data_IF_898172161179
#
_entry.id   IF_898172161179
#
_cell.length_a   1.000
_cell.length_b   1.000
_cell.length_c   1.000
_cell.angle_alpha   90.00
_cell.angle_beta   90.00
_cell.angle_gamma   90.00
#
_symmetry.space_group_name_H-M   'P 1'
#
loop_
_entity.id
_entity.type
_entity.pdbx_description
1 polymer ?
#
# COMPACT_ATOMS: atom_id res chain seq x y z
N UNK A 1 64.07 -44.20 -33.12
CA UNK A 1 64.85 -43.43 -32.33
C UNK A 1 64.57 -42.14 -31.62
N UNK A 2 63.96 -41.75 -31.08
CA UNK A 2 63.41 -42.26 -29.70
C UNK A 2 63.18 -41.44 -28.66
N UNK A 3 62.37 -41.55 -27.82
CA UNK A 3 61.70 -40.95 -26.15
C UNK A 3 61.69 -39.49 -26.38
N UNK A 4 60.82 -38.80 -25.66
CA UNK A 4 59.98 -39.38 -24.13
C UNK A 4 59.18 -37.83 -23.99
N UNK A 5 58.46 -37.81 -23.06
CA UNK A 5 57.66 -36.42 -23.06
C UNK A 5 57.97 -35.69 -21.41
N UNK A 6 57.93 -33.87 -21.69
CA UNK A 6 57.57 -33.45 -20.73
C UNK A 6 56.61 -32.05 -19.86
N UNK A 7 56.46 -33.18 -18.78
CA UNK A 7 55.71 -32.68 -17.53
C UNK A 7 55.54 -31.30 -17.32
N UNK A 8 54.58 -30.56 -16.90
CA UNK A 8 54.65 -29.02 -16.05
C UNK A 8 53.12 -29.26 -15.03
N UNK A 9 53.53 -28.84 -14.25
CA UNK A 9 52.76 -28.74 -13.08
C UNK A 9 52.35 -26.98 -12.72
N UNK A 10 51.30 -27.22 -12.85
CA UNK A 10 51.24 -25.17 -12.03
C UNK A 10 49.95 -25.28 -11.03
N UNK A 11 50.51 -25.06 -9.72
CA UNK A 11 50.13 -24.32 -8.98
C UNK A 11 48.14 -24.06 -8.74
N UNK A 12 47.56 -24.87 -7.83
CA UNK A 12 46.25 -24.13 -7.14
C UNK A 12 46.95 -23.59 -5.62
N UNK A 13 46.49 -22.01 -6.40
CA UNK A 13 46.25 -21.14 -5.13
C UNK A 13 45.05 -21.28 -4.27
N UNK A 14 44.81 -20.97 -2.91
CA UNK A 14 43.75 -21.06 -1.76
C UNK A 14 43.23 -19.65 -1.95
N UNK A 15 42.17 -19.39 -2.43
CA UNK A 15 40.94 -18.58 -2.38
C UNK A 15 40.62 -18.12 -0.54
N UNK A 16 41.03 -17.17 -0.23
CA UNK A 16 40.81 -17.06 1.35
C UNK A 16 39.35 -16.13 1.11
N UNK A 17 38.43 -16.17 1.48
CA UNK A 17 36.85 -16.09 1.75
C UNK A 17 36.80 -15.34 3.11
N UNK A 18 37.17 -13.48 3.21
CA UNK A 18 36.96 -12.48 3.94
C UNK A 18 35.36 -12.63 3.50
N UNK A 19 34.34 -13.02 5.03
CA UNK A 19 33.16 -12.82 5.11
C UNK A 19 32.69 -11.25 5.11
N UNK A 20 32.50 -10.26 5.11
CA UNK A 20 32.17 -9.01 5.42
C UNK A 20 30.82 -9.11 6.16
N UNK A 21 30.99 -8.84 7.61
CA UNK A 21 29.20 -8.44 7.88
C UNK A 21 28.88 -7.40 7.68
N UNK A 22 27.90 -7.44 6.41
CA UNK A 22 26.83 -5.73 6.59
C UNK A 22 26.38 -6.07 7.75
N UNK A 23 26.08 -4.74 7.94
CA UNK A 23 25.17 -4.54 9.10
C UNK A 23 23.94 -4.71 8.91
N UNK A 24 23.15 -4.98 9.62
CA UNK A 24 21.75 -5.11 9.26
C UNK A 24 20.97 -3.53 9.40
N UNK A 25 20.20 -3.56 8.53
CA UNK A 25 19.44 -1.77 8.81
C UNK A 25 17.82 -2.59 9.47
N UNK A 26 18.24 -2.23 10.56
CA UNK A 26 16.92 -2.26 11.46
C UNK A 26 16.15 -1.42 11.39
N UNK A 27 15.31 -1.73 10.10
CA UNK A 27 14.27 -0.55 10.26
C UNK A 27 13.61 0.20 11.65
N UNK A 28 13.51 1.32 11.91
CA UNK A 28 12.98 2.03 12.71
C UNK A 28 11.60 1.26 12.82
N UNK A 29 11.26 0.58 14.00
CA UNK A 29 10.11 -0.05 14.34
C UNK A 29 9.06 1.12 15.12
N UNK A 30 8.22 1.89 14.16
CA UNK A 30 7.31 3.40 14.18
C UNK A 30 6.53 2.43 15.30
N UNK A 31 6.32 2.89 16.78
CA UNK A 31 5.22 2.46 17.87
C UNK A 31 4.17 2.93 17.70
N UNK A 32 3.71 3.80 16.73
CA UNK A 32 2.38 4.85 16.12
C UNK A 32 2.14 3.81 15.11
N UNK A 33 0.63 3.18 15.31
CA UNK A 33 0.34 2.68 13.90
C UNK A 33 -0.58 4.12 13.81
N UNK A 34 -0.70 5.01 12.33
CA UNK A 34 -0.81 6.31 12.09
C UNK A 34 -1.63 6.05 10.89
N UNK A 35 -3.23 6.74 10.46
CA UNK A 35 -3.89 6.10 9.47
C UNK A 35 -3.06 7.38 8.21
N UNK A 36 -2.43 8.20 8.61
CA UNK A 36 -1.98 9.31 7.27
C UNK A 36 -0.23 8.82 7.30
N UNK A 37 -0.14 7.49 7.41
CA UNK A 37 1.41 7.15 7.49
C UNK A 37 1.26 6.99 5.87
N UNK A 38 2.19 7.86 5.05
CA UNK A 38 2.31 7.20 3.74
C UNK A 38 3.30 5.86 3.51
N UNK A 39 4.16 6.33 3.82
CA UNK A 39 5.02 5.15 4.08
C UNK A 39 5.22 4.29 4.34
N UNK A 40 4.51 4.13 5.43
CA UNK A 40 3.75 2.39 5.97
C UNK A 40 2.80 1.82 4.48
N UNK A 41 2.05 2.68 4.03
CA UNK A 41 0.85 2.59 3.39
C UNK A 41 1.63 1.99 2.21
N UNK A 42 2.59 2.45 1.34
CA UNK A 42 3.70 1.58 0.21
C UNK A 42 4.26 0.79 0.03
N UNK A 43 4.41 0.08 2.00
CA UNK A 43 5.59 -0.80 2.34
C UNK A 43 3.93 -1.81 2.72
N UNK A 44 2.76 -1.37 2.63
CA UNK A 44 1.81 -2.80 3.51
C UNK A 44 1.12 -3.13 2.24
N UNK A 45 1.01 -4.59 2.63
CA UNK A 45 0.15 -5.85 2.21
C UNK A 45 -1.49 -6.01 2.41
N UNK A 46 -2.06 -6.41 1.11
CA UNK A 46 -2.91 -6.65 1.56
C UNK A 46 -3.64 -7.98 2.38
N UNK A 47 -3.58 -7.89 3.55
CA UNK A 47 -4.35 -8.95 4.14
C UNK A 47 -6.03 -9.21 5.05
N UNK A 48 -6.06 -10.23 4.44
CA UNK A 48 -7.53 -11.02 4.67
C UNK A 48 -8.17 -11.27 6.39
N UNK A 49 -8.57 -10.82 7.25
CA UNK A 49 -8.97 -11.88 8.33
C UNK A 49 -8.97 -13.30 7.99
N UNK A 50 -8.60 -14.23 8.88
CA UNK A 50 -8.54 -15.75 8.68
C UNK A 50 -9.73 -16.13 9.29
N UNK A 51 -10.10 -15.39 10.42
CA UNK A 51 -10.75 -15.65 11.91
C UNK A 51 -11.93 -16.96 11.28
N UNK A 52 -11.24 -18.06 12.72
CA UNK A 52 -12.12 -19.26 12.45
C UNK A 52 -13.20 -19.56 12.51
N UNK A 53 -13.91 -18.64 13.13
CA UNK A 53 -15.47 -18.10 12.91
C UNK A 53 -16.55 -17.25 12.61
N UNK A 54 -17.26 -17.07 12.01
CA UNK A 54 -17.62 -15.80 11.31
C UNK A 54 -18.29 -15.10 12.59
N UNK A 55 -18.57 -15.40 13.81
CA UNK A 55 -19.37 -14.41 14.92
C UNK A 55 -18.57 -14.34 15.42
N UNK A 56 -16.98 -13.84 15.51
CA UNK A 56 -16.11 -13.56 16.76
C UNK A 56 -15.54 -12.24 15.36
N UNK A 57 -15.78 -10.88 15.77
CA UNK A 57 -15.21 -9.92 15.24
C UNK A 57 -14.06 -9.68 15.88
N UNK A 58 -12.94 -9.38 15.13
CA UNK A 58 -11.49 -8.95 15.47
C UNK A 58 -11.37 -7.17 15.62
N UNK A 59 -11.33 -7.12 16.95
CA UNK A 59 -11.36 -5.56 16.83
C UNK A 59 -9.87 -4.97 16.75
N UNK A 60 -9.86 -3.75 16.06
CA UNK A 60 -8.51 -3.31 16.16
C UNK A 60 -8.04 -2.95 17.64
N UNK A 61 -6.36 -2.82 17.82
CA UNK A 61 -5.86 -2.21 19.16
C UNK A 61 -5.20 -0.35 18.76
N UNK A 62 -5.24 0.19 19.97
CA UNK A 62 -4.64 1.37 19.67
C UNK A 62 -2.74 1.36 20.17
N UNK A 63 -2.99 -0.35 20.54
CA UNK A 63 -1.23 -0.39 21.06
C UNK A 63 -1.01 -1.77 20.68
N UNK A 64 0.17 -2.31 19.79
CA UNK A 64 0.88 -3.72 19.74
C UNK A 64 0.63 -4.54 20.65
N UNK A 65 -0.50 -4.92 21.27
CA UNK A 65 -0.34 -5.26 23.00
C UNK A 65 -1.48 -6.58 23.25
N UNK A 66 -1.17 -7.91 23.31
CA UNK A 66 -2.50 -8.72 23.85
C UNK A 66 -3.52 -8.30 25.04
N UNK A 67 -4.88 -8.07 24.76
CA UNK A 67 -5.69 -8.10 25.84
C UNK A 67 -5.77 -8.71 26.91
N UNK A 68 -5.50 -8.44 28.21
CA UNK A 68 -5.86 -9.25 29.57
C UNK A 68 -6.69 -10.75 28.90
N UNK A 69 -6.48 -11.06 29.98
CA UNK A 69 -7.49 -12.74 29.52
C UNK A 69 -8.86 -12.64 30.40
N UNK A 70 -8.56 -11.27 31.91
CA UNK A 70 -9.81 -11.18 32.08
C UNK A 70 -9.16 -9.79 32.81
N UNK A 71 -10.59 -9.26 32.49
CA UNK A 71 -10.71 -7.79 32.83
C UNK A 71 -10.84 -6.49 31.63
N UNK A 72 -11.00 -5.37 31.57
CA UNK A 72 -10.86 -4.61 31.01
C UNK A 72 -9.74 -4.44 29.74
N UNK A 73 -9.61 -4.64 28.37
CA UNK A 73 -8.70 -4.17 27.34
C UNK A 73 -8.59 -3.17 26.84
N UNK A 74 -7.80 -2.11 27.55
CA UNK A 74 -7.67 -0.72 27.50
C UNK A 74 -7.69 0.02 25.98
N UNK A 75 -6.51 -0.80 25.63
CA UNK A 75 -6.12 -0.59 24.23
C UNK A 75 -7.32 -0.96 22.68
N UNK A 76 -8.30 -1.26 23.29
CA UNK A 76 -9.60 -1.88 22.21
C UNK A 76 -9.81 -1.07 21.57
N UNK A 77 -10.03 -1.09 20.54
CA UNK A 77 -11.32 -0.10 19.42
C UNK A 77 -12.06 -0.37 19.17
N UNK A 78 -13.25 0.38 19.19
CA UNK A 78 -14.85 0.01 18.57
C UNK A 78 -14.56 -0.66 17.15
N UNK A 79 -13.63 -0.08 16.16
CA UNK A 79 -13.57 -0.54 15.08
C UNK A 79 -13.14 -2.11 14.89
N UNK A 80 -13.65 -3.32 13.86
CA UNK A 80 -13.22 -4.43 14.47
C UNK A 80 -13.44 -4.99 12.68
N UNK A 81 -12.90 -6.34 12.38
CA UNK A 81 -13.05 -6.73 11.25
C UNK A 81 -13.85 -7.84 11.23
N UNK A 82 -14.19 -8.65 10.55
CA UNK A 82 -15.51 -9.74 10.64
C UNK A 82 -14.62 -10.82 9.65
N UNK A 83 -15.11 -11.80 9.03
CA UNK A 83 -14.26 -12.39 8.18
C UNK A 83 -14.50 -12.09 6.81
N UNK A 84 -13.53 -12.39 5.83
CA UNK A 84 -13.20 -11.89 4.58
C UNK A 84 -12.69 -10.40 4.85
N UNK A 85 -13.08 -9.50 5.45
CA UNK A 85 -12.54 -7.94 5.72
C UNK A 85 -11.33 -8.03 5.44
N UNK A 86 -11.04 -7.13 4.28
CA UNK A 86 -9.38 -6.76 4.08
C UNK A 86 -8.84 -5.34 4.10
N UNK A 87 -7.05 -5.31 4.75
CA UNK A 87 -7.01 -4.24 5.19
C UNK A 87 -5.74 -3.59 4.40
N UNK A 88 -4.71 -3.12 4.64
CA UNK A 88 -3.20 -2.63 4.83
C UNK A 88 -2.93 -2.88 5.37
N UNK A 89 -1.92 -4.25 5.52
CA UNK A 89 -1.18 -4.74 6.66
C UNK A 89 0.51 -4.48 6.37
N UNK A 90 1.14 -3.56 7.25
CA UNK A 90 2.64 -3.37 7.50
C UNK A 90 3.44 -4.92 8.12
N UNK A 91 4.92 -4.87 7.82
CA UNK A 91 5.17 -5.99 8.49
C UNK A 91 5.19 -5.88 10.14
N UNK A 92 5.19 -7.23 10.44
CA UNK A 92 4.96 -8.16 11.78
C UNK A 92 5.74 -7.27 12.22
N UNK A 93 5.09 -6.89 14.06
CA UNK A 93 5.67 -6.51 15.07
C UNK A 93 5.25 -6.65 16.18
N UNK A 94 6.05 -8.04 17.08
CA UNK A 94 5.40 -8.21 17.92
C UNK A 94 4.76 -9.38 18.16
N UNK A 95 4.14 -10.04 17.13
CA UNK A 95 3.00 -10.57 16.79
C UNK A 95 1.75 -9.41 16.58
N UNK A 96 2.14 -8.62 16.38
CA UNK A 96 1.11 -7.68 15.79
C UNK A 96 1.14 -7.32 13.94
N UNK A 97 0.21 -6.75 13.84
CA UNK A 97 0.56 -5.88 12.37
C UNK A 97 -0.24 -4.61 12.59
N UNK A 98 0.42 -2.90 12.21
CA UNK A 98 -0.60 -2.22 11.96
C UNK A 98 -0.92 -1.76 11.01
N UNK A 99 -2.61 -2.19 11.34
CA UNK A 99 -3.22 -2.33 9.76
C UNK A 99 -3.93 -1.04 9.35
N UNK A 100 -3.89 -0.84 8.12
CA UNK A 100 -4.88 0.75 7.70
C UNK A 100 -5.84 -0.06 6.76
N UNK A 101 -7.12 1.01 7.05
CA UNK A 101 -8.37 0.51 5.71
C UNK A 101 -9.16 2.07 6.29
N UNK A 102 -9.61 2.47 4.68
CA UNK A 102 -10.55 3.61 4.70
C UNK A 102 -11.84 3.01 4.38
N UNK A 103 -12.53 4.13 5.36
CA UNK A 103 -14.48 3.76 5.73
C UNK A 103 -14.91 4.14 4.32
N UNK A 104 -16.44 3.60 4.62
CA UNK A 104 -17.52 4.02 3.07
C UNK A 104 -17.06 5.06 3.19
N UNK A 105 -16.85 6.11 3.84
CA UNK A 105 -16.95 7.97 3.29
C UNK A 105 -15.60 8.42 3.40
N UNK A 106 -14.52 7.33 3.08
CA UNK A 106 -12.97 7.97 2.69
C UNK A 106 -12.03 8.34 3.61
N UNK A 107 -12.61 8.34 4.88
CA UNK A 107 -11.78 8.56 6.20
C UNK A 107 -10.86 7.40 6.58
N UNK A 108 -9.64 7.73 6.56
CA UNK A 108 -8.72 6.68 6.98
C UNK A 108 -8.37 6.48 8.05
N UNK A 109 -8.17 5.01 8.66
CA UNK A 109 -8.42 4.70 9.90
C UNK A 109 -7.42 3.27 9.89
N UNK A 110 -6.55 3.54 11.18
CA UNK A 110 -5.69 2.60 11.79
C UNK A 110 -5.62 2.19 12.97
N UNK A 111 -4.93 0.60 12.86
CA UNK A 111 -4.69 0.14 14.59
C UNK A 111 -4.36 -1.16 13.85
N UNK A 112 -3.57 -1.58 15.51
CA UNK A 112 -2.86 -3.20 15.16
C UNK A 112 -3.62 -4.38 15.57
N UNK A 113 -3.47 -5.17 15.06
CA UNK A 113 -4.29 -6.30 14.52
C UNK A 113 -3.42 -7.57 15.40
N UNK A 114 -3.73 -8.52 15.99
CA UNK A 114 -3.02 -9.92 15.99
C UNK A 114 -2.92 -10.50 14.73
N UNK A 115 -0.84 -10.81 14.15
CA UNK A 115 -0.79 -11.04 12.78
C UNK A 115 -1.14 -12.68 12.67
N UNK A 116 -1.78 -13.46 13.84
CA UNK A 116 -2.16 -14.80 13.74
C UNK A 116 -3.23 -14.83 13.48
N UNK A 117 -3.85 -13.63 13.26
CA UNK A 117 -5.86 -13.65 12.23
C UNK A 117 -5.87 -13.19 11.34
N UNK A 118 -4.48 -13.26 10.63
CA UNK A 118 -4.61 -12.28 9.15
C UNK A 118 -3.65 -13.19 8.38
N UNK A 119 -4.11 -13.41 7.10
CA UNK A 119 -3.34 -14.06 5.75
C UNK A 119 -3.32 -13.17 4.59
N UNK A 120 -2.15 -13.22 3.93
CA UNK A 120 -1.97 -12.76 2.93
C UNK A 120 -3.67 -12.34 1.68
N UNK A 121 -4.25 -11.59 1.05
CA UNK A 121 -5.33 -11.26 0.64
C UNK A 121 -4.89 -12.52 -1.20
N UNK A 122 -6.04 -12.90 -0.80
CA UNK A 122 -5.97 -13.72 -2.08
C UNK A 122 -6.45 -12.77 -3.36
N UNK A 123 -6.67 -11.61 -3.58
CA UNK A 123 -7.48 -10.65 -4.28
C UNK A 123 -6.88 -10.26 -5.38
N UNK A 124 -7.56 -10.44 -6.72
CA UNK A 124 -6.64 -10.14 -8.26
C UNK A 124 -6.08 -8.64 -7.86
N UNK A 125 -4.67 -8.80 -8.51
CA UNK A 125 -4.25 -7.51 -8.20
C UNK A 125 -4.34 -6.52 -10.25
N UNK A 126 -4.81 -6.76 -10.68
CA UNK A 126 -5.04 -6.47 -12.20
C UNK A 126 -5.60 -4.79 -11.86
N UNK A 127 -5.14 -4.04 -12.64
CA UNK A 127 -6.05 -2.44 -12.52
C UNK A 127 -7.26 -2.83 -13.57
N UNK A 128 -8.34 -4.23 -13.67
CA UNK A 128 -8.79 -3.38 -15.27
C UNK A 128 -9.94 -2.52 -15.30
N UNK A 129 -10.60 -2.17 -16.41
CA UNK A 129 -11.54 -1.55 -16.47
C UNK A 129 -12.68 -1.93 -15.15
N UNK A 130 -13.24 -3.10 -15.24
CA UNK A 130 -14.51 -3.47 -14.30
C UNK A 130 -14.27 -2.99 -12.48
N UNK A 131 -12.70 -3.01 -12.17
CA UNK A 131 -12.06 -2.58 -11.04
C UNK A 131 -12.43 -1.50 -10.86
N UNK A 132 -11.49 -0.53 -11.96
CA UNK A 132 -11.41 0.75 -12.23
C UNK A 132 -12.70 1.56 -12.12
N UNK A 133 -14.16 1.43 -12.89
CA UNK A 133 -14.89 2.08 -13.19
C UNK A 133 -15.73 3.29 -12.04
N UNK A 134 -15.71 4.15 -12.38
CA UNK A 134 -16.57 5.03 -10.99
C UNK A 134 -15.76 5.56 -9.80
N UNK A 135 -16.39 5.77 -9.13
CA UNK A 135 -15.70 7.22 -7.82
C UNK A 135 -15.36 6.65 -6.92
N UNK A 136 -13.38 7.01 -6.72
CA UNK A 136 -12.93 6.90 -5.36
C UNK A 136 -12.29 8.16 -5.03
N UNK A 137 -12.43 7.81 -3.61
CA UNK A 137 -12.47 9.00 -2.41
C UNK A 137 -11.39 8.73 -1.53
N UNK A 138 -10.64 9.24 -1.10
CA UNK A 138 -10.18 9.90 0.05
C UNK A 138 -9.78 11.08 0.91
N UNK A 139 -10.33 11.41 2.02
CA UNK A 139 -10.94 12.28 2.66
C UNK A 139 -11.50 13.48 1.37
N UNK A 140 -11.23 14.63 1.42
CA UNK A 140 -11.82 15.47 0.52
C UNK A 140 -11.30 15.09 -1.11
N UNK A 141 -10.44 14.44 -1.20
CA UNK A 141 -9.66 13.76 -3.16
C UNK A 141 -10.46 12.92 -3.45
N UNK A 142 -11.04 12.91 -4.26
CA UNK A 142 -11.71 11.93 -5.09
C UNK A 142 -11.05 11.84 -6.52
N UNK A 143 -11.34 10.51 -6.98
CA UNK A 143 -11.09 9.95 -9.01
C UNK A 143 -11.82 9.83 -9.09
N UNK A 144 -12.45 9.77 -10.99
CA UNK A 144 -13.46 9.19 -11.23
C UNK A 144 -12.83 8.70 -12.05
N UNK A 145 -12.79 6.97 -12.94
CA UNK A 145 -12.54 6.27 -13.64
C UNK A 145 -13.81 6.01 -14.74
N UNK A 146 -13.51 5.81 -15.85
CA UNK A 146 -14.88 5.82 -16.52
C UNK A 146 -14.14 5.21 -18.03
N UNK A 147 -14.63 4.70 -18.93
CA UNK A 147 -14.37 3.93 -20.02
C UNK A 147 -13.67 5.16 -20.84
N UNK A 148 -12.72 4.93 -21.27
CA UNK A 148 -12.50 5.75 -22.53
C UNK A 148 -12.13 5.39 -24.17
N UNK A 149 -12.06 5.96 -25.04
CA UNK A 149 -12.30 5.64 -26.33
C UNK A 149 -10.90 3.93 -26.38
N UNK A 150 -11.12 3.19 -27.19
CA UNK A 150 -10.33 2.37 -27.84
C UNK A 150 -9.78 1.45 -27.02
N UNK A 151 -10.82 1.53 -25.92
CA UNK A 151 -10.80 0.43 -24.92
C UNK A 151 -9.89 0.99 -23.99
N UNK A 152 -9.63 2.00 -24.09
CA UNK A 152 -8.19 3.08 -22.77
C UNK A 152 -9.44 3.18 -21.03
N UNK A 153 -8.58 3.63 -20.52
CA UNK A 153 -9.76 3.87 -18.68
C UNK A 153 -9.12 5.18 -19.13
N UNK A 154 -10.14 6.30 -19.24
CA UNK A 154 -10.39 7.71 -18.39
C UNK A 154 -10.33 8.18 -16.98
N UNK A 155 -9.55 8.68 -16.59
CA UNK A 155 -9.68 9.16 -15.17
C UNK A 155 -9.39 10.51 -14.71
N UNK A 156 -10.60 11.25 -14.12
CA UNK A 156 -10.41 12.71 -13.85
C UNK A 156 -10.33 12.74 -12.30
N UNK A 157 -9.22 13.24 -11.41
CA UNK A 157 -9.05 13.51 -10.19
C UNK A 157 -9.16 15.05 -9.91
N UNK A 158 -9.61 15.00 -8.81
CA UNK A 158 -9.55 16.28 -8.15
C UNK A 158 -8.92 16.22 -6.53
N UNK A 159 -7.81 16.96 -6.19
CA UNK A 159 -7.61 17.05 -4.83
C UNK A 159 -8.03 18.13 -4.04
N UNK A 160 -7.70 18.53 -2.96
CA UNK A 160 -7.56 20.04 -2.07
C UNK A 160 -6.32 19.84 -0.90
N UNK A 161 -6.61 20.79 -0.72
CA UNK A 161 -5.47 20.60 0.70
C UNK A 161 -5.94 22.13 1.06
N UNK A 162 -6.60 22.11 2.55
CA UNK A 162 -7.41 23.51 3.25
C UNK A 162 -6.20 23.16 4.63
N UNK A 163 -6.22 24.75 4.60
CA UNK A 163 -5.24 25.40 6.00
C UNK A 163 -6.81 25.89 6.55
N UNK A 164 -6.12 26.94 7.89
CA UNK A 164 -6.55 27.42 8.49
C UNK A 164 -7.36 29.04 7.73
N UNK A 165 -6.27 29.39 6.64
CA UNK A 165 -6.14 30.38 6.27
C UNK A 165 -6.19 30.12 4.50
N UNK A 166 -6.11 29.53 3.73
CA UNK A 166 -5.93 29.08 2.43
C UNK A 166 -6.62 27.81 2.36
N UNK A 167 -7.15 27.49 0.77
CA UNK A 167 -7.27 26.37 0.50
C UNK A 167 -6.79 26.36 -0.93
N UNK A 168 -5.62 25.25 -1.22
CA UNK A 168 -4.94 25.03 -2.66
C UNK A 168 -5.91 23.99 -2.96
N UNK A 169 -5.76 23.88 -4.60
CA UNK A 169 -6.48 22.51 -5.25
C UNK A 169 -5.37 22.33 -6.42
N UNK A 170 -6.39 21.34 -7.08
CA UNK A 170 -4.90 20.79 -8.24
C UNK A 170 -6.25 19.80 -8.67
N UNK A 171 -6.07 19.21 -10.02
CA UNK A 171 -6.97 18.78 -11.35
C UNK A 171 -6.10 17.47 -12.16
N UNK A 172 -6.37 16.46 -12.52
CA UNK A 172 -5.64 16.15 -13.62
C UNK A 172 -6.80 15.47 -14.28
N UNK A 173 -6.59 14.79 -15.67
CA UNK A 173 -7.08 14.22 -16.47
C UNK A 173 -6.70 13.41 -17.44
N UNK A 174 -6.97 12.47 -17.93
CA UNK A 174 -5.77 11.04 -18.68
C UNK A 174 -6.38 10.20 -19.17
N UNK A 175 -5.80 10.07 -19.93
CA UNK A 175 -5.79 8.30 -20.30
C UNK A 175 -5.21 7.30 -20.06
N UNK A 176 -5.43 6.15 -20.38
CA UNK A 176 -4.10 5.36 -19.92
C UNK A 176 -4.42 3.76 -20.46
N UNK A 177 -4.04 2.72 -20.74
CA UNK A 177 -4.39 1.15 -20.98
C UNK A 177 -4.80 0.81 -19.56
N UNK A 178 -5.73 0.11 -19.50
CA UNK A 178 -6.03 -0.59 -18.16
C UNK A 178 -5.46 -1.77 -18.32
N UNK A 179 -4.65 -2.66 -17.02
CA UNK A 179 -4.36 -4.12 -16.88
C UNK A 179 -2.81 -3.36 -15.81
N UNK A 180 -2.15 -4.69 -15.67
CA UNK A 180 -1.61 -4.70 -15.18
C UNK A 180 -1.73 -4.74 -13.04
N UNK A 181 -0.41 -4.25 -12.33
CA UNK A 181 -0.40 -4.12 -11.37
C UNK A 181 -0.86 -2.41 -10.69
N UNK A 182 -0.19 -1.41 -11.57
CA UNK A 182 -0.10 -0.07 -11.87
C UNK A 182 -0.38 0.34 -13.30
N UNK A 183 -1.25 1.58 -13.04
CA UNK A 183 -1.84 2.53 -13.69
C UNK A 183 -0.70 3.67 -13.66
N UNK A 184 0.01 4.69 -15.09
CA UNK A 184 -0.02 5.63 -14.81
C UNK A 184 -0.53 6.80 -16.11
N UNK A 185 -0.92 7.95 -15.11
CA UNK A 185 -1.95 9.15 -15.80
C UNK A 185 -0.86 10.36 -16.04
N UNK A 186 -0.46 10.26 -17.00
CA UNK A 186 0.69 11.91 -17.63
C UNK A 186 2.04 11.50 -18.21
N UNK A 187 2.83 11.80 -18.26
CA UNK A 187 4.16 11.67 -18.95
C UNK A 187 5.54 11.53 -18.10
N UNK A 188 5.48 10.12 -17.72
CA UNK A 188 7.04 10.21 -16.61
C UNK A 188 8.05 10.23 -17.12
N UNK A 189 8.32 10.86 -18.75
CA UNK A 189 9.60 11.35 -19.17
C UNK A 189 9.44 13.00 -19.10
N UNK A 190 8.10 13.79 -18.43
CA UNK A 190 7.75 14.94 -18.59
C UNK A 190 7.89 15.53 -17.07
N UNK A 191 8.81 16.01 -16.51
CA UNK A 191 9.28 16.38 -14.94
C UNK A 191 8.70 17.48 -14.19
N UNK A 192 7.64 18.24 -15.46
CA UNK A 192 7.06 19.12 -14.90
C UNK A 192 6.00 19.16 -14.96
N UNK A 193 6.09 18.05 -15.68
CA UNK A 193 3.90 17.47 -15.98
C UNK A 193 3.18 17.21 -14.72
N UNK A 194 2.47 16.89 -14.29
CA UNK A 194 1.37 15.85 -13.63
C UNK A 194 1.27 14.46 -14.05
N UNK A 195 1.88 13.67 -12.78
CA UNK A 195 2.49 12.08 -12.91
C UNK A 195 1.36 11.80 -12.02
N UNK A 196 0.39 10.84 -12.05
CA UNK A 196 -0.43 10.19 -11.23
C UNK A 196 -0.54 8.88 -11.34
N UNK A 197 0.44 8.11 -10.24
CA UNK A 197 0.41 6.69 -10.48
C UNK A 197 -0.58 5.64 -9.47
N UNK A 198 -1.30 5.00 -9.97
CA UNK A 198 -2.62 4.13 -9.08
C UNK A 198 -2.12 2.68 -9.25
N UNK A 199 -2.41 2.31 -7.60
CA UNK A 199 -1.82 0.95 -7.67
C UNK A 199 -3.26 -0.10 -7.08
N UNK A 200 -3.31 -1.40 -7.45
CA UNK A 200 -4.43 -2.01 -6.63
C UNK A 200 -3.47 -2.69 -5.60
N UNK A 201 -4.84 -2.31 -4.70
CA UNK A 201 -3.61 -3.26 -2.96
C UNK A 201 -5.17 -3.50 -2.52
N UNK A 202 -5.60 -4.59 -3.03
CA UNK A 202 -6.76 -5.42 -2.64
C UNK A 202 -7.93 -4.94 -3.21
N UNK A 203 -8.83 -4.49 -2.44
CA UNK A 203 -10.40 -3.50 -2.41
C UNK A 203 -9.80 -2.10 -2.87
N UNK A 204 -8.40 -1.64 -2.63
CA UNK A 204 -8.08 -0.41 -2.15
C UNK A 204 -7.46 -0.14 -3.41
N UNK A 205 -7.13 1.12 -3.96
CA UNK A 205 -6.24 2.21 -4.84
C UNK A 205 -5.04 2.69 -3.94
N UNK A 206 -4.20 2.60 -4.14
CA UNK A 206 -2.67 3.18 -3.28
C UNK A 206 -2.37 4.12 -4.60
N UNK A 207 -2.13 5.48 -4.43
CA UNK A 207 -2.32 6.89 -4.94
C UNK A 207 -0.88 7.28 -4.80
N UNK A 208 -0.76 8.03 -5.40
CA UNK A 208 0.73 8.51 -5.59
C UNK A 208 1.19 9.76 -6.77
N UNK A 209 1.28 10.63 -6.49
CA UNK A 209 1.66 11.68 -7.55
C UNK A 209 2.82 11.69 -7.60
N UNK A 210 3.75 13.47 -8.02
CA UNK A 210 4.75 13.70 -8.26
C UNK A 210 4.54 15.38 -8.02
N UNK A 211 3.78 15.27 -7.08
CA UNK A 211 3.47 16.95 -6.55
C UNK A 211 3.56 18.24 -7.39
N UNK A 212 3.29 17.79 -8.65
CA UNK A 212 3.17 18.99 -9.63
C UNK A 212 1.30 18.76 -10.22
N UNK A 213 0.82 18.14 -9.72
CA UNK A 213 -0.43 18.13 -10.28
C UNK A 213 -1.41 19.22 -9.42
N UNK A 214 -0.89 20.18 -9.08
CA UNK A 214 -1.91 21.15 -8.15
C UNK A 214 -1.08 22.45 -7.67
N UNK A 215 -1.63 22.76 -6.59
CA UNK A 215 -1.26 24.04 -6.00
C UNK A 215 -0.41 23.52 -4.96
N UNK A 216 0.61 24.53 -4.50
CA UNK A 216 0.95 24.31 -2.87
C UNK A 216 0.61 23.27 -1.57
N UNK A 217 0.95 22.22 -1.39
CA UNK A 217 0.76 21.00 -0.17
C UNK A 217 -0.76 19.90 -0.90
N UNK A 218 -0.68 20.23 -2.45
CA UNK A 218 -2.15 19.36 -3.08
C UNK A 218 -0.79 18.42 -3.39
N UNK A 219 -1.71 17.36 -3.42
CA UNK A 219 -1.35 15.63 -3.39
C UNK A 219 -2.44 14.57 -3.48
N UNK A 220 -2.41 14.07 -4.58
CA UNK A 220 -3.43 12.78 -4.70
C UNK A 220 -3.18 12.13 -3.65
N UNK A 221 -1.53 11.71 -2.92
CA UNK A 221 -1.13 10.38 -2.73
C UNK A 221 -2.23 10.16 -0.94
N UNK A 222 -2.47 8.82 -1.86
CA UNK A 222 -3.52 8.25 -0.16
C UNK A 222 -3.81 6.72 -0.54
N UNK A 223 -4.91 6.22 0.34
CA UNK A 223 -5.59 5.29 -0.13
C UNK A 223 -6.96 5.71 -0.12
N UNK A 224 -7.69 5.64 -1.38
CA UNK A 224 -8.79 5.25 -2.02
C UNK A 224 -9.85 3.69 -1.55
N UNK A 225 -10.93 4.29 -1.62
CA UNK A 225 -12.20 3.27 -1.41
C UNK A 225 -13.20 3.71 -2.66
N UNK A 226 -13.41 2.72 -3.23
CA UNK A 226 -14.63 2.77 -4.23
C UNK A 226 -15.97 2.88 -3.40
N UNK A 227 -16.62 4.26 -3.66
CA UNK A 227 -17.62 4.92 -3.35
C UNK A 227 -18.99 3.80 -4.15
N UNK A 228 -19.55 3.08 -3.47
CA UNK A 228 -20.82 2.81 -3.65
C UNK A 228 -21.75 3.17 -4.41
N UNK A 229 -22.17 3.14 -5.27
CA UNK A 229 -23.28 3.65 -6.29
C UNK A 229 -24.41 3.00 -5.46
N UNK A 230 -25.49 4.34 -4.59
CA UNK A 230 -26.19 3.67 -4.19
C UNK A 230 -27.89 3.34 -5.19
#
# INVERSE_FOLDING_TARGET
>A
MGYAPGMRLLFTLPVVLMAVALPSLAQAQSSSCSPYDSDAHEQAQAMTLKASSPKQPVHFQSEAKACPAKGTCRWKQRSYLIQADTVLAGPEQNGFRCAHYVTAKGKPMAGFLPSANLEPAKAPKTLDLAFLTGRWVAGENDITFTAGANGLVHAEGTATYTSETTANTGDFSGDTTPGGEELRFGNPQAEDECLVTVQRRGPYLLVSDNLRCGGLNVSFRGLYVRVKTQ
#
